data_IF_230528124987
#
_entry.id   IF_230528124987
#
_cell.length_a   1.000
_cell.length_b   1.000
_cell.length_c   1.000
_cell.angle_alpha   90.00
_cell.angle_beta   90.00
_cell.angle_gamma   90.00
#
_symmetry.space_group_name_H-M   'P 1'
#
loop_
_entity.id
_entity.type
_entity.pdbx_description
1 polymer ?
#
# COMPACT_ATOMS: atom_id res chain seq x y z
N UNK A 1 11.79 49.34 4.34
CA UNK A 1 11.71 49.21 5.72
C UNK A 1 10.79 47.72 5.43
N UNK A 2 11.42 46.64 4.36
CA UNK A 2 10.61 45.49 4.20
C UNK A 2 11.20 44.32 3.72
N UNK A 3 12.36 44.23 3.91
CA UNK A 3 13.72 42.93 4.01
C UNK A 3 13.26 42.38 5.69
N UNK A 4 13.26 43.14 6.47
CA UNK A 4 13.27 42.57 8.10
C UNK A 4 12.28 41.92 8.17
N UNK A 5 11.06 42.30 7.62
CA UNK A 5 9.77 41.38 7.78
C UNK A 5 9.62 39.94 6.79
N UNK A 6 10.34 40.09 5.87
CA UNK A 6 10.44 38.57 4.99
C UNK A 6 11.46 37.59 5.66
N UNK A 7 12.35 38.44 5.97
CA UNK A 7 13.28 37.18 6.60
C UNK A 7 12.76 36.93 8.21
N UNK A 8 11.57 37.62 9.12
CA UNK A 8 11.03 37.10 9.95
C UNK A 8 10.02 35.99 9.76
N UNK A 9 9.45 36.13 8.92
CA UNK A 9 8.37 35.17 7.88
C UNK A 9 8.89 33.85 7.51
N UNK A 10 10.20 33.84 6.59
CA UNK A 10 11.10 32.79 6.67
C UNK A 10 11.57 31.49 7.51
N UNK A 11 12.03 32.55 9.16
CA UNK A 11 12.22 32.15 10.23
C UNK A 11 11.32 31.54 10.35
N UNK A 12 10.16 32.20 11.03
CA UNK A 12 9.05 31.20 12.07
C UNK A 12 8.31 30.20 10.90
N UNK A 13 8.37 30.22 8.96
CA UNK A 13 8.38 29.02 8.62
C UNK A 13 9.05 27.74 8.41
N UNK A 14 10.24 28.07 8.79
CA UNK A 14 11.07 27.32 9.06
C UNK A 14 11.08 26.30 10.13
N UNK A 15 10.85 27.50 11.25
CA UNK A 15 10.64 26.55 12.51
C UNK A 15 9.46 26.01 12.73
N UNK A 16 8.40 26.36 12.34
CA UNK A 16 7.11 25.45 11.99
C UNK A 16 7.99 24.22 11.51
N UNK A 17 8.21 24.23 10.20
CA UNK A 17 8.53 22.99 9.61
C UNK A 17 9.47 21.74 10.12
N UNK A 18 10.52 22.73 11.44
CA UNK A 18 11.34 21.53 11.82
C UNK A 18 10.75 21.43 13.27
N UNK A 19 9.20 21.89 13.77
CA UNK A 19 8.52 21.51 14.29
C UNK A 19 7.81 20.35 14.27
N UNK A 20 6.98 20.32 12.94
CA UNK A 20 6.63 19.39 12.56
C UNK A 20 7.22 18.08 12.68
N UNK A 21 7.88 18.38 12.30
CA UNK A 21 9.24 17.17 12.07
C UNK A 21 9.43 16.03 13.19
N UNK A 22 9.77 17.31 13.94
CA UNK A 22 10.70 16.64 15.25
C UNK A 22 9.15 15.80 15.43
N UNK A 23 8.04 16.33 15.82
CA UNK A 23 6.35 15.68 16.56
C UNK A 23 6.25 14.66 15.78
N UNK A 24 6.66 14.72 14.50
CA UNK A 24 6.09 13.29 13.44
C UNK A 24 7.40 12.31 13.41
N UNK A 25 8.73 12.57 13.95
CA UNK A 25 9.33 11.76 14.16
C UNK A 25 9.53 10.96 15.70
N UNK A 26 8.82 11.64 16.37
CA UNK A 26 8.62 11.06 18.11
C UNK A 26 7.77 10.37 17.72
N UNK A 27 6.43 11.01 17.39
CA UNK A 27 4.86 9.80 17.25
C UNK A 27 5.75 8.64 16.78
N UNK A 28 6.42 8.72 15.97
CA UNK A 28 6.98 7.26 15.15
C UNK A 28 8.20 6.26 15.63
N UNK A 29 8.37 7.24 16.66
CA UNK A 29 9.44 6.34 17.90
C UNK A 29 8.92 5.66 18.67
N UNK A 30 7.48 5.43 18.93
CA UNK A 30 6.38 4.51 19.62
C UNK A 30 6.68 2.88 18.92
N UNK A 31 7.31 2.38 19.65
CA UNK A 31 7.48 0.70 19.54
C UNK A 31 5.95 0.66 20.31
N UNK A 32 4.74 0.41 19.27
CA UNK A 32 3.64 0.42 20.21
C UNK A 32 3.79 -1.28 20.00
N UNK A 33 3.49 -2.23 21.37
CA UNK A 33 3.88 -3.28 21.08
C UNK A 33 2.29 -3.91 20.33
N UNK A 34 2.77 -4.82 19.60
CA UNK A 34 1.72 -5.33 18.48
C UNK A 34 0.60 -6.01 19.49
N UNK A 35 -0.86 -5.04 19.41
CA UNK A 35 -2.30 -5.49 19.85
C UNK A 35 -2.54 -6.96 19.98
N UNK A 36 -2.62 -7.48 20.98
CA UNK A 36 -3.25 -8.84 20.97
C UNK A 36 -4.10 -9.30 20.15
N UNK A 37 -4.08 -10.17 19.37
CA UNK A 37 -5.78 -9.96 18.37
C UNK A 37 -5.59 -10.46 16.96
N UNK A 38 -4.44 -10.14 16.04
CA UNK A 38 -4.49 -10.17 14.98
C UNK A 38 -3.66 -11.43 14.66
N UNK A 39 -4.35 -12.33 14.97
CA UNK A 39 -4.63 -13.68 14.14
C UNK A 39 -4.19 -13.34 12.65
N UNK A 40 -3.56 -13.03 12.15
CA UNK A 40 -2.74 -13.06 10.90
C UNK A 40 -3.26 -14.87 10.57
N UNK A 41 -4.17 -15.21 9.94
CA UNK A 41 -4.38 -16.23 9.14
C UNK A 41 -3.52 -16.47 7.63
N UNK A 42 -2.77 -17.05 8.17
CA UNK A 42 -1.48 -17.64 6.76
C UNK A 42 -1.19 -18.34 5.85
N UNK A 43 -2.29 -18.27 4.87
CA UNK A 43 -2.61 -18.95 4.36
C UNK A 43 -3.15 -18.28 2.67
N UNK A 44 -4.20 -17.28 2.52
CA UNK A 44 -4.16 -16.27 1.80
C UNK A 44 -3.90 -14.92 1.27
N UNK A 45 -3.06 -14.48 2.39
CA UNK A 45 -2.63 -13.33 2.78
C UNK A 45 -0.99 -13.29 1.76
N UNK A 46 -0.19 -14.24 2.05
CA UNK A 46 1.19 -14.51 1.24
C UNK A 46 1.14 -14.64 -0.01
N UNK A 47 0.52 -15.45 -0.62
CA UNK A 47 0.55 -15.37 -1.88
C UNK A 47 0.21 -13.88 -2.97
N UNK A 48 -1.23 -13.46 -2.37
CA UNK A 48 -1.55 -11.77 -2.82
C UNK A 48 -0.47 -11.22 -2.28
N UNK A 49 0.09 -10.94 -1.30
CA UNK A 49 1.44 -10.29 -0.75
C UNK A 49 2.62 -10.34 -1.45
N UNK A 50 2.77 -11.68 -1.70
CA UNK A 50 3.68 -11.51 -2.82
C UNK A 50 3.95 -11.08 -4.47
N UNK A 51 2.28 -11.53 -4.59
CA UNK A 51 2.53 -10.60 -5.81
C UNK A 51 2.32 -9.01 -6.18
N UNK A 52 1.42 -8.62 -5.12
CA UNK A 52 1.13 -7.22 -4.56
C UNK A 52 3.00 -6.10 -4.87
N UNK A 53 3.48 -7.01 -4.04
CA UNK A 53 5.20 -6.73 -4.05
C UNK A 53 5.41 -6.90 -5.40
N UNK A 54 5.81 -8.05 -6.27
CA UNK A 54 6.10 -7.85 -7.62
C UNK A 54 5.23 -6.60 -8.10
N UNK A 55 3.94 -6.20 -8.48
CA UNK A 55 3.99 -5.22 -8.56
C UNK A 55 4.07 -3.73 -8.19
N UNK A 56 4.59 -3.99 -7.17
CA UNK A 56 5.12 -2.19 -6.72
C UNK A 56 6.45 -2.12 -7.30
N UNK A 57 7.18 -3.06 -7.03
CA UNK A 57 8.44 -2.88 -7.40
C UNK A 57 8.49 -2.58 -9.53
N UNK A 58 7.56 -3.28 -9.71
CA UNK A 58 7.44 -2.85 -11.63
C UNK A 58 7.31 -1.29 -11.41
N UNK A 59 6.62 -0.46 -10.49
CA UNK A 59 6.21 0.84 -10.44
C UNK A 59 4.91 1.15 -11.41
N UNK A 60 5.23 2.52 -12.45
CA UNK A 60 4.47 2.34 -13.06
C UNK A 60 4.04 1.89 -14.50
N UNK A 61 5.02 0.69 -14.72
CA UNK A 61 4.77 -0.03 -15.75
C UNK A 61 3.87 -1.24 -15.37
N UNK A 62 3.47 -1.87 -13.87
CA UNK A 62 2.56 -2.57 -13.35
C UNK A 62 1.24 -1.86 -14.05
N UNK A 63 0.90 -0.74 -14.13
CA UNK A 63 -0.15 0.11 -14.45
C UNK A 63 -0.95 -0.74 -15.77
N UNK A 64 -0.11 -0.80 -16.70
CA UNK A 64 -0.31 -1.58 -18.58
C UNK A 64 -0.30 -2.88 -17.83
N UNK A 65 0.23 -3.74 -16.96
CA UNK A 65 0.57 -5.39 -16.57
C UNK A 65 -1.42 -6.00 -16.09
N UNK A 66 -1.84 -7.10 -17.32
CA UNK A 66 -3.19 -7.45 -16.87
C UNK A 66 -2.97 -7.89 -15.49
N UNK A 67 -1.83 -8.91 -14.74
CA UNK A 67 -1.81 -9.64 -14.10
C UNK A 67 -1.37 -9.13 -12.72
N UNK A 68 -1.21 -7.50 -12.65
CA UNK A 68 -1.33 -6.70 -11.76
C UNK A 68 -1.94 -6.00 -11.41
N UNK A 69 -3.19 -5.78 -12.43
CA UNK A 69 -4.71 -5.08 -12.63
C UNK A 69 -5.42 -6.17 -11.54
N UNK A 70 -5.45 -7.42 -12.12
CA UNK A 70 -6.05 -8.56 -11.15
C UNK A 70 -5.93 -8.69 -9.74
N UNK A 71 -4.34 -8.47 -9.50
CA UNK A 71 -3.97 -8.74 -8.07
C UNK A 71 -4.89 -7.72 -7.03
N UNK A 72 -4.77 -6.16 -7.95
CA UNK A 72 -5.16 -4.88 -7.37
C UNK A 72 -6.89 -5.23 -7.26
N UNK A 73 -7.23 -5.76 -8.00
CA UNK A 73 -8.80 -6.14 -7.83
C UNK A 73 -9.09 -7.21 -7.09
N UNK A 74 -8.83 -7.83 -6.79
CA UNK A 74 -8.65 -8.69 -5.88
C UNK A 74 -8.44 -8.25 -4.17
N UNK A 75 -7.53 -7.44 -4.18
CA UNK A 75 -7.06 -6.50 -2.87
C UNK A 75 -7.77 -5.83 -2.23
N UNK A 76 -8.46 -4.88 -3.89
CA UNK A 76 -9.39 -3.91 -2.87
C UNK A 76 -10.81 -4.83 -2.95
N UNK A 77 -11.30 -5.93 -3.69
CA UNK A 77 -12.28 -6.52 -3.25
C UNK A 77 -12.42 -7.43 -2.05
N UNK A 78 -11.44 -7.68 -1.35
CA UNK A 78 -11.20 -8.64 -0.22
C UNK A 78 -11.20 -7.36 0.99
N UNK A 79 -10.57 -6.20 0.79
CA UNK A 79 -10.87 -4.43 1.48
C UNK A 79 -11.90 -4.81 1.79
N UNK A 80 -12.77 -4.53 1.07
CA UNK A 80 -14.23 -3.80 0.94
C UNK A 80 -15.11 -5.04 1.28
N UNK A 81 -14.74 -6.05 1.64
CA UNK A 81 -15.30 -7.40 2.04
C UNK A 81 -16.30 -7.77 0.80
N UNK A 82 -16.50 -7.71 0.04
CA UNK A 82 -16.84 -8.41 -1.57
C UNK A 82 -16.29 -9.91 -1.19
N UNK A 83 -17.08 -10.91 -1.45
CA UNK A 83 -16.04 -11.92 -1.46
C UNK A 83 -15.84 -12.76 -2.35
N UNK A 84 -14.55 -12.98 -2.62
CA UNK A 84 -13.76 -12.96 -4.06
C UNK A 84 -14.79 -13.76 -4.78
N UNK A 85 -15.19 -13.20 -5.75
CA UNK A 85 -16.24 -14.47 -7.09
C UNK A 85 -14.75 -15.00 -7.30
N UNK A 86 -14.87 -16.56 -6.88
CA UNK A 86 -14.31 -17.23 -6.94
C UNK A 86 -13.87 -17.65 -8.33
N UNK A 87 -12.83 -17.55 -8.73
CA UNK A 87 -11.89 -17.61 -9.72
C UNK A 87 -12.00 -19.02 -10.21
N UNK A 88 -13.83 -19.44 -10.79
CA UNK A 88 -13.88 -20.68 -11.08
C UNK A 88 -12.79 -20.90 -12.53
N UNK A 89 -11.91 -21.87 -12.03
CA UNK A 89 -10.74 -22.50 -13.12
C UNK A 89 -11.28 -22.99 -14.42
N UNK A 90 -11.54 -21.74 -15.43
CA UNK A 90 -11.95 -22.51 -16.37
C UNK A 90 -11.03 -23.40 -16.97
N UNK A 91 -12.58 -24.22 -17.11
CA UNK A 91 -11.97 -25.97 -17.56
C UNK A 91 -10.80 -26.10 -19.04
N UNK A 92 -9.11 -26.23 -18.65
CA UNK A 92 -8.58 -26.17 -20.06
C UNK A 92 -9.46 -26.95 -20.95
N UNK A 93 -9.92 -26.35 -21.85
CA UNK A 93 -10.80 -27.12 -23.39
C UNK A 93 -9.53 -27.72 -23.68
N UNK A 94 -9.42 -29.55 -23.39
CA UNK A 94 -8.34 -30.21 -23.40
C UNK A 94 -9.16 -30.25 -25.27
N UNK A 95 -8.37 -30.31 -26.38
CA UNK A 95 -9.54 -30.90 -27.59
C UNK A 95 -8.95 -32.25 -27.71
N UNK A 96 -10.40 -32.97 -28.06
CA UNK A 96 -10.41 -33.94 -28.27
C UNK A 96 -9.23 -34.45 -29.71
N UNK A 97 -8.68 -35.54 -29.09
CA UNK A 97 -7.95 -35.84 -30.25
C UNK A 97 -8.18 -37.45 -29.83
N UNK A 98 -9.41 -37.89 -30.63
CA UNK A 98 -9.37 -39.57 -31.24
C UNK A 98 -8.28 -41.03 -30.58
#
# INVERSE_FOLDING_TARGET
MGGKAMARLIAILFLAIVMTVTLIRMERSGDLPPLPGRQVQPQAEDSLREGQRRCQQMGEAAAEDAECLAIWAETRDRFLGRAPAQSTPRPATSPEAE
#
